data_IF_540154009098
#
_entry.id   IF_540154009098
#
_cell.length_a   1.000
_cell.length_b   1.000
_cell.length_c   1.000
_cell.angle_alpha   90.00
_cell.angle_beta   90.00
_cell.angle_gamma   90.00
#
_symmetry.space_group_name_H-M   'P 1'
#
loop_
_entity.id
_entity.type
_entity.pdbx_description
1 polymer ?
#
# COMPACT_ATOMS: atom_id res chain seq x y z
N UNK A 1 22.95 -6.38 27.16
CA UNK A 1 22.89 -5.71 26.09
C UNK A 1 21.72 -4.46 26.36
N UNK A 2 22.31 -2.76 26.20
CA UNK A 2 22.37 -1.12 27.15
C UNK A 2 21.38 -0.47 25.99
N UNK A 3 21.16 -1.26 24.86
CA UNK A 3 20.32 -0.46 23.76
C UNK A 3 20.49 1.18 23.58
N UNK A 4 19.95 1.82 23.83
CA UNK A 4 19.80 3.02 24.40
C UNK A 4 20.03 3.96 25.54
N UNK A 5 20.67 3.07 26.43
CA UNK A 5 20.08 3.56 27.95
C UNK A 5 21.66 4.43 27.65
N UNK A 6 22.64 4.10 27.40
CA UNK A 6 24.14 4.70 27.64
C UNK A 6 24.13 6.07 26.84
N UNK A 7 24.64 6.96 27.90
CA UNK A 7 24.59 8.54 27.20
C UNK A 7 25.65 9.28 27.61
N UNK A 8 26.93 9.65 26.73
CA UNK A 8 27.05 10.69 26.91
C UNK A 8 26.59 11.63 27.82
N UNK A 9 28.07 11.82 29.30
CA UNK A 9 27.12 13.21 30.57
C UNK A 9 27.04 13.99 29.77
N UNK A 10 28.09 14.67 28.82
CA UNK A 10 28.16 16.08 28.61
C UNK A 10 27.72 16.50 26.93
N UNK A 11 27.33 16.14 26.43
CA UNK A 11 26.61 16.21 24.77
C UNK A 11 25.81 15.68 24.77
N UNK A 12 24.89 14.51 25.23
CA UNK A 12 23.92 13.97 25.66
C UNK A 12 23.71 12.44 23.97
N UNK A 13 24.98 12.72 23.48
CA UNK A 13 25.08 11.11 22.40
C UNK A 13 25.09 10.07 23.24
N UNK A 14 23.99 9.39 22.23
CA UNK A 14 23.34 8.31 22.79
C UNK A 14 24.69 7.25 22.19
N UNK A 15 24.82 5.93 22.70
CA UNK A 15 25.99 5.19 22.45
C UNK A 15 24.92 3.74 22.01
N UNK A 16 24.58 3.98 20.57
CA UNK A 16 23.35 2.74 20.63
C UNK A 16 24.48 1.60 20.15
N UNK A 17 23.36 0.62 21.13
CA UNK A 17 23.56 -1.21 20.82
C UNK A 17 24.91 -1.23 21.52
N UNK A 18 24.87 -0.53 22.62
CA UNK A 18 26.29 -0.83 23.59
C UNK A 18 25.80 -2.66 24.05
N UNK A 19 26.84 -3.50 24.02
CA UNK A 19 26.82 -4.75 24.68
C UNK A 19 27.91 -4.85 25.63
N UNK A 20 27.75 -5.09 26.30
CA UNK A 20 29.21 -5.89 27.93
C UNK A 20 28.55 -7.22 27.72
N UNK A 21 29.80 -7.84 27.16
CA UNK A 21 29.82 -9.31 27.02
C UNK A 21 30.75 -10.08 28.17
N UNK A 22 30.68 -11.01 28.89
CA UNK A 22 31.18 -11.30 29.79
C UNK A 22 31.12 -13.51 30.01
N UNK A 23 32.02 -13.54 30.66
CA UNK A 23 31.72 -15.31 30.73
C UNK A 23 31.85 -15.38 31.82
N UNK A 24 31.52 -16.51 32.24
CA UNK A 24 31.80 -17.26 33.80
C UNK A 24 32.67 -18.46 33.51
N UNK A 25 33.22 -19.05 32.59
CA UNK A 25 33.49 -19.89 31.89
C UNK A 25 34.74 -19.57 31.20
N UNK A 26 36.19 -20.27 30.94
CA UNK A 26 37.37 -20.40 29.79
C UNK A 26 37.15 -19.49 28.97
N UNK A 27 36.09 -19.39 28.35
CA UNK A 27 35.84 -18.46 26.89
C UNK A 27 34.44 -18.33 26.94
N UNK A 28 34.39 -17.19 25.55
CA UNK A 28 33.08 -16.32 25.15
C UNK A 28 32.72 -17.10 23.96
N UNK A 29 31.72 -17.45 23.90
CA UNK A 29 31.13 -17.76 22.30
C UNK A 29 31.57 -16.79 21.32
N UNK A 30 31.86 -17.11 20.06
CA UNK A 30 32.29 -16.29 18.88
C UNK A 30 31.28 -16.28 17.75
N UNK A 31 30.17 -16.93 17.87
CA UNK A 31 29.56 -17.54 16.41
C UNK A 31 28.22 -16.31 16.57
N UNK A 32 28.08 -16.30 15.50
CA UNK A 32 27.06 -14.95 15.01
C UNK A 32 25.84 -14.88 14.22
N UNK A 33 25.19 -14.63 14.40
CA UNK A 33 23.50 -14.61 12.96
C UNK A 33 22.97 -13.27 12.57
N UNK A 34 23.65 -12.81 11.11
CA UNK A 34 23.26 -11.93 10.57
C UNK A 34 22.22 -12.05 9.73
N UNK A 35 21.44 -11.17 9.33
CA UNK A 35 20.27 -11.26 8.62
C UNK A 35 19.90 -9.63 8.43
N UNK A 36 18.63 -9.67 7.07
CA UNK A 36 17.76 -8.82 7.06
C UNK A 36 16.18 -9.04 7.29
N UNK A 37 15.51 -8.26 7.61
CA UNK A 37 14.04 -7.98 7.58
C UNK A 37 13.55 -7.05 6.57
N UNK A 38 12.47 -7.28 5.94
CA UNK A 38 11.93 -6.74 4.62
C UNK A 38 10.62 -6.87 5.24
N UNK A 39 9.75 -5.88 4.81
CA UNK A 39 8.16 -5.91 4.89
C UNK A 39 7.43 -6.31 3.81
N UNK A 40 6.96 -8.05 3.96
CA UNK A 40 6.55 -8.23 3.07
C UNK A 40 5.76 -7.61 1.76
N UNK A 41 4.92 -6.84 2.17
CA UNK A 41 3.71 -6.40 1.56
C UNK A 41 3.96 -4.77 0.86
N UNK A 42 5.37 -4.80 1.09
CA UNK A 42 5.75 -2.91 0.18
C UNK A 42 7.05 -3.58 0.05
N UNK A 43 8.16 -4.15 0.47
CA UNK A 43 9.44 -4.40 0.19
C UNK A 43 10.36 -3.69 0.54
N UNK A 44 9.61 -2.74 1.18
CA UNK A 44 10.75 -1.63 2.28
C UNK A 44 10.76 -2.08 3.82
N UNK A 45 11.75 -1.05 4.20
CA UNK A 45 12.63 -1.59 5.30
C UNK A 45 11.96 -1.27 6.74
N UNK A 46 12.26 -1.60 7.31
CA UNK A 46 11.93 -0.71 8.75
C UNK A 46 12.45 -1.00 10.16
N UNK A 47 12.89 0.08 10.96
CA UNK A 47 13.62 0.04 11.74
C UNK A 47 12.83 -0.15 12.89
N UNK A 48 11.76 -0.04 13.44
CA UNK A 48 11.23 0.11 14.37
C UNK A 48 11.24 -1.53 15.02
N UNK A 49 11.47 -2.61 13.83
CA UNK A 49 11.28 -4.14 14.18
C UNK A 49 12.83 -4.48 15.01
N UNK A 50 12.26 -5.98 15.35
CA UNK A 50 13.18 -6.37 16.56
C UNK A 50 13.69 -7.62 15.77
N UNK A 51 14.84 -8.31 15.47
CA UNK A 51 15.06 -9.95 15.20
C UNK A 51 14.79 -10.01 16.39
N UNK A 52 14.66 -11.48 17.02
CA UNK A 52 14.01 -12.34 18.44
C UNK A 52 14.93 -14.01 18.14
N UNK A 53 15.42 -14.49 19.03
CA UNK A 53 15.62 -15.90 18.64
C UNK A 53 14.75 -16.64 20.09
N UNK A 54 14.71 -18.10 19.87
CA UNK A 54 14.35 -19.10 20.38
C UNK A 54 14.89 -20.23 20.34
N UNK A 55 15.08 -21.11 21.39
CA UNK A 55 15.76 -22.22 21.26
C UNK A 55 15.08 -23.50 21.30
N UNK A 56 13.82 -23.31 21.67
CA UNK A 56 12.56 -23.97 21.38
C UNK A 56 11.63 -23.86 19.93
N UNK A 57 11.10 -25.09 19.78
CA UNK A 57 10.52 -25.54 18.33
C UNK A 57 8.65 -25.09 18.81
N UNK A 58 8.01 -25.03 19.65
CA UNK A 58 7.23 -24.70 20.05
C UNK A 58 6.37 -23.81 19.51
N UNK A 59 5.21 -23.89 18.57
CA UNK A 59 4.59 -22.37 18.05
C UNK A 59 4.19 -21.36 18.95
N UNK A 60 3.72 -22.10 20.02
CA UNK A 60 3.42 -21.13 20.99
C UNK A 60 4.30 -19.96 21.74
N UNK A 61 5.33 -20.39 21.70
CA UNK A 61 6.29 -19.88 22.72
C UNK A 61 6.50 -18.41 22.18
N UNK A 62 6.58 -18.20 20.87
CA UNK A 62 6.67 -16.56 20.05
C UNK A 62 5.75 -15.50 20.86
N UNK A 63 4.23 -16.50 21.23
CA UNK A 63 3.21 -15.59 21.53
C UNK A 63 3.11 -16.02 23.48
N UNK A 64 3.70 -16.31 24.32
CA UNK A 64 3.76 -16.70 25.14
C UNK A 64 5.25 -16.49 26.30
N UNK A 65 6.45 -16.74 25.36
CA UNK A 65 7.76 -16.44 26.09
C UNK A 65 8.05 -15.19 25.80
N UNK A 66 9.17 -14.56 26.58
CA UNK A 66 10.23 -13.89 26.32
C UNK A 66 11.49 -14.26 25.62
N UNK A 67 11.95 -13.96 24.18
CA UNK A 67 13.25 -14.65 23.40
C UNK A 67 14.25 -14.40 24.60
N UNK A 68 14.51 -15.58 24.00
CA UNK A 68 16.55 -15.27 24.39
C UNK A 68 17.52 -14.65 24.12
N UNK A 69 17.07 -13.73 23.24
CA UNK A 69 18.17 -13.05 22.52
C UNK A 69 17.17 -11.97 21.90
N UNK A 70 17.47 -10.43 21.95
CA UNK A 70 17.09 -9.47 20.87
C UNK A 70 17.90 -8.45 19.98
N UNK A 71 17.72 -8.35 18.78
CA UNK A 71 18.45 -7.47 18.37
C UNK A 71 18.02 -6.48 17.76
N UNK A 72 18.05 -5.32 17.58
CA UNK A 72 17.29 -4.31 16.86
C UNK A 72 17.92 -4.16 15.27
N UNK A 73 16.42 -4.00 14.39
CA UNK A 73 16.86 -3.77 13.11
C UNK A 73 17.81 -2.47 12.83
N UNK A 74 18.69 -2.11 12.23
CA UNK A 74 18.93 -0.90 11.29
C UNK A 74 18.34 0.31 10.55
N UNK A 75 18.41 1.18 9.72
CA UNK A 75 17.22 1.72 8.84
C UNK A 75 17.79 1.02 7.55
N UNK A 76 18.61 -0.15 7.10
CA UNK A 76 18.71 -0.60 5.73
C UNK A 76 18.01 -1.94 6.23
N UNK A 77 17.10 -2.72 7.07
CA UNK A 77 16.79 -3.83 7.52
C UNK A 77 17.46 -4.71 8.13
N UNK A 78 18.79 -4.29 8.34
CA UNK A 78 19.95 -5.88 9.41
C UNK A 78 19.57 -5.86 10.24
N UNK A 79 19.95 -6.80 10.97
CA UNK A 79 20.59 -7.09 12.16
C UNK A 79 21.30 -8.34 12.26
N UNK A 80 22.24 -8.29 13.64
CA UNK A 80 22.80 -9.17 13.92
C UNK A 80 23.05 -9.65 15.46
N UNK A 81 23.00 -10.61 15.88
CA UNK A 81 23.24 -11.03 17.07
C UNK A 81 24.93 -11.94 16.95
N UNK A 82 25.30 -11.51 18.13
CA UNK A 82 26.96 -12.03 18.50
C UNK A 82 27.01 -12.84 20.20
N UNK A 83 28.21 -13.39 19.84
CA UNK A 83 28.41 -13.86 20.93
C UNK A 83 27.25 -15.29 21.55
N UNK A 84 26.81 -16.17 19.95
CA UNK A 84 26.43 -17.16 20.74
C UNK A 84 26.83 -18.34 20.23
N UNK A 85 26.58 -19.39 21.49
CA UNK A 85 26.96 -20.38 21.78
C UNK A 85 26.20 -21.43 20.20
N UNK A 86 26.91 -22.36 19.87
CA UNK A 86 26.38 -23.58 19.20
C UNK A 86 25.49 -23.91 19.03
N UNK A 87 24.66 -24.28 18.20
CA UNK A 87 23.27 -24.83 18.25
C UNK A 87 22.07 -24.53 17.48
N UNK A 88 21.07 -24.71 17.21
CA UNK A 88 19.62 -24.89 17.01
C UNK A 88 19.13 -23.61 17.14
N UNK A 89 18.71 -22.50 16.54
CA UNK A 89 18.02 -21.48 16.75
C UNK A 89 16.63 -20.61 15.82
N UNK A 90 15.66 -20.77 16.75
CA UNK A 90 14.62 -20.12 15.59
C UNK A 90 14.74 -18.56 15.79
N UNK A 91 14.79 -17.97 14.59
CA UNK A 91 14.57 -16.64 13.78
C UNK A 91 13.69 -16.14 13.72
N UNK A 92 13.16 -14.89 14.48
CA UNK A 92 11.65 -14.50 13.75
C UNK A 92 12.03 -12.48 13.98
N UNK A 93 11.29 -12.00 13.30
CA UNK A 93 11.10 -10.68 13.30
C UNK A 93 10.31 -10.02 14.07
N UNK A 94 10.18 -9.19 15.02
CA UNK A 94 9.07 -8.64 16.04
C UNK A 94 8.51 -7.36 15.61
N UNK A 95 7.57 -6.65 15.32
CA UNK A 95 7.04 -5.37 15.45
C UNK A 95 6.20 -5.31 16.51
N UNK A 96 7.14 -4.89 18.01
CA UNK A 96 6.09 -5.24 19.33
C UNK A 96 5.78 -4.06 19.55
N UNK A 97 4.19 -3.80 19.47
CA UNK A 97 3.72 -2.20 19.58
C UNK A 97 3.30 -2.36 20.79
N UNK A 98 3.19 -3.37 21.88
CA UNK A 98 2.78 -3.20 22.81
C UNK A 98 4.32 -3.11 24.29
N UNK A 99 5.07 -3.28 23.59
CA UNK A 99 6.35 -3.61 24.26
C UNK A 99 6.63 -4.75 25.17
N UNK A 100 5.79 -5.46 24.97
CA UNK A 100 6.02 -7.39 25.74
C UNK A 100 7.39 -8.20 25.05
N UNK A 101 7.49 -7.58 23.86
CA UNK A 101 8.50 -8.96 23.18
C UNK A 101 7.72 -10.27 22.87
N UNK A 102 6.46 -10.01 22.56
CA UNK A 102 5.78 -11.37 22.31
C UNK A 102 5.21 -10.91 20.78
N UNK A 103 4.89 -11.89 20.01
CA UNK A 103 3.83 -11.92 18.93
C UNK A 103 2.52 -12.22 19.61
N UNK A 104 1.50 -11.65 20.37
CA UNK A 104 0.01 -11.86 20.43
C UNK A 104 -0.92 -11.05 20.04
N UNK A 105 -0.41 -10.12 19.10
CA UNK A 105 -1.21 -9.67 18.23
C UNK A 105 -1.56 -9.68 16.79
N UNK A 106 -2.49 -9.77 15.99
CA UNK A 106 -2.40 -9.79 14.91
C UNK A 106 -2.37 -8.82 13.88
N UNK A 107 -2.18 -7.22 14.80
CA UNK A 107 -2.02 -6.04 14.14
C UNK A 107 -0.18 -6.22 13.95
N UNK A 108 0.61 -6.70 14.93
CA UNK A 108 1.94 -6.86 15.11
C UNK A 108 2.66 -7.33 14.11
N UNK A 109 3.84 -6.73 13.01
CA UNK A 109 4.31 -7.10 12.12
C UNK A 109 5.20 -8.08 12.44
N UNK A 110 4.88 -9.54 12.25
CA UNK A 110 5.61 -10.65 12.37
C UNK A 110 6.12 -11.49 11.03
N UNK A 111 7.74 -12.08 11.39
CA UNK A 111 8.27 -12.67 10.56
C UNK A 111 8.96 -13.86 10.92
N UNK A 112 9.33 -15.19 9.80
CA UNK A 112 9.46 -16.76 10.34
C UNK A 112 10.24 -17.50 9.56
N UNK A 113 11.24 -17.82 9.80
CA UNK A 113 11.95 -19.03 9.01
C UNK A 113 11.18 -20.42 8.88
N UNK A 114 11.35 -20.85 7.76
CA UNK A 114 9.66 -22.77 7.96
C UNK A 114 10.95 -23.64 9.12
N UNK A 115 12.40 -23.19 9.11
CA UNK A 115 13.09 -23.95 9.85
C UNK A 115 14.09 -23.64 10.66
N UNK A 116 14.93 -23.84 11.63
CA UNK A 116 15.52 -23.21 12.51
C UNK A 116 17.20 -23.41 11.37
N UNK A 117 17.65 -22.47 12.36
CA UNK A 117 19.21 -22.06 12.08
C UNK A 117 19.84 -22.47 13.20
N UNK A 118 20.88 -23.51 12.18
CA UNK A 118 22.53 -24.18 12.96
C UNK A 118 23.73 -23.44 13.04
N UNK A 119 23.34 -22.67 14.14
CA UNK A 119 24.59 -22.08 14.48
C UNK A 119 26.05 -22.22 14.57
N UNK A 120 27.21 -21.89 13.83
CA UNK A 120 28.30 -22.89 13.98
C UNK A 120 29.30 -21.66 13.54
N UNK A 121 30.41 -21.68 13.43
CA UNK A 121 31.50 -20.68 12.71
C UNK A 121 31.27 -19.75 11.54
N UNK A 122 30.13 -20.70 10.42
CA UNK A 122 30.21 -20.13 9.24
C UNK A 122 27.99 -20.42 8.79
N UNK A 123 28.01 -19.64 10.09
CA UNK A 123 26.18 -18.99 9.69
C UNK A 123 26.02 -17.92 8.46
N UNK A 124 24.81 -18.75 7.54
CA UNK A 124 25.01 -18.26 6.27
C UNK A 124 23.54 -16.71 6.91
N UNK A 125 23.91 -15.71 6.51
CA UNK A 125 22.85 -14.59 6.51
C UNK A 125 21.47 -15.16 5.89
N UNK A 126 21.21 -14.35 6.95
CA UNK A 126 19.42 -15.10 6.58
C UNK A 126 18.10 -13.40 6.00
N UNK A 127 17.15 -13.84 5.14
CA UNK A 127 16.45 -13.16 5.31
C UNK A 127 14.95 -13.43 5.39
N UNK A 128 14.21 -12.25 5.89
CA UNK A 128 13.09 -12.69 6.87
C UNK A 128 11.79 -11.42 6.15
N UNK A 129 10.79 -11.98 6.25
CA UNK A 129 9.57 -10.80 5.46
C UNK A 129 8.88 -11.05 6.31
N UNK A 130 8.39 -9.81 6.99
CA UNK A 130 7.45 -9.37 7.91
C UNK A 130 6.03 -8.97 7.35
N UNK A 131 5.17 -9.34 7.50
CA UNK A 131 3.71 -8.82 8.06
C UNK A 131 3.05 -8.90 9.05
N UNK A 132 1.82 -8.01 9.15
CA UNK A 132 0.43 -8.24 9.98
C UNK A 132 -0.20 -8.74 9.48
N UNK A 133 -0.68 -9.75 10.16
CA UNK A 133 -2.05 -10.45 9.44
C UNK A 133 -3.56 -9.62 9.24
N UNK A 134 -3.68 -8.70 10.44
CA UNK A 134 -4.61 -7.52 10.18
C UNK A 134 -3.52 -6.16 10.17
N UNK A 135 -4.55 -5.06 9.32
CA UNK A 135 -3.86 -4.06 9.32
C UNK A 135 -4.93 -3.01 10.21
N UNK A 136 -4.37 -2.26 11.52
CA UNK A 136 -5.15 -1.36 12.42
C UNK A 136 -5.86 -0.58 11.59
N UNK A 137 -7.02 -0.60 11.77
CA UNK A 137 -8.02 0.07 11.35
C UNK A 137 -7.84 1.68 11.74
N UNK A 138 -7.87 2.44 10.58
CA UNK A 138 -8.02 4.00 10.73
C UNK A 138 -8.93 4.30 12.11
N UNK A 139 -8.12 4.90 12.62
CA UNK A 139 -9.03 5.78 13.56
C UNK A 139 -10.13 6.95 12.65
N UNK A 140 -10.85 6.99 12.69
CA UNK A 140 -12.23 7.67 12.61
C UNK A 140 -11.58 8.79 12.72
N UNK A 141 -10.90 9.74 11.92
CA UNK A 141 -11.27 10.96 12.36
C UNK A 141 -12.04 11.52 12.09
N UNK A 142 -12.71 12.14 13.52
CA UNK A 142 -14.19 13.05 13.64
C UNK A 142 -13.65 14.21 13.43
N UNK A 143 -13.34 14.47 12.04
CA UNK A 143 -13.71 16.09 11.61
C UNK A 143 -14.69 16.75 11.91
N UNK A 144 -15.14 16.60 12.65
CA UNK A 144 -16.52 17.50 13.04
C UNK A 144 -16.07 19.47 12.88
N UNK A 145 -15.69 19.28 11.86
CA UNK A 145 -16.29 20.61 11.40
C UNK A 145 -17.24 21.54 11.15
N UNK A 146 -17.67 21.97 12.11
CA UNK A 146 -19.40 22.86 12.05
C UNK A 146 -19.67 23.66 11.50
N UNK A 147 -19.39 23.31 10.23
CA UNK A 147 -19.92 24.27 9.19
C UNK A 147 -21.27 24.08 9.09
N UNK A 148 -22.39 24.98 9.36
CA UNK A 148 -23.61 24.97 9.40
C UNK A 148 -23.69 25.37 7.84
N UNK A 149 -23.66 24.45 6.72
CA UNK A 149 -23.83 24.62 5.40
C UNK A 149 -25.27 25.13 5.36
N UNK A 150 -25.37 26.35 4.15
CA UNK A 150 -26.08 26.98 3.94
C UNK A 150 -26.83 26.05 2.42
N UNK A 151 -26.92 24.75 2.64
CA UNK A 151 -27.45 24.21 1.72
C UNK A 151 -26.71 22.70 1.11
N UNK A 152 -27.32 22.09 0.36
CA UNK A 152 -26.49 20.95 -0.18
C UNK A 152 -25.25 21.14 -0.88
N UNK A 153 -24.14 20.72 -0.59
CA UNK A 153 -22.57 20.37 -1.23
C UNK A 153 -22.80 19.42 -2.19
N UNK A 154 -22.18 19.87 -3.17
CA UNK A 154 -22.11 19.01 -4.37
C UNK A 154 -20.92 19.28 -5.08
N UNK A 155 -19.84 17.91 -4.99
CA UNK A 155 -18.27 18.26 -5.80
C UNK A 155 -18.18 17.62 -7.16
N UNK A 156 -18.10 17.62 -8.33
CA UNK A 156 -17.93 16.36 -9.63
C UNK A 156 -16.54 16.36 -9.53
N UNK A 157 -16.60 14.56 -9.80
CA UNK A 157 -15.04 14.12 -10.21
C UNK A 157 -14.47 14.65 -11.25
N UNK A 158 -14.03 16.20 -11.27
CA UNK A 158 -13.19 16.88 -12.67
C UNK A 158 -12.12 17.22 -12.10
N UNK A 159 -11.46 16.98 -12.97
CA UNK A 159 -9.90 17.61 -13.07
C UNK A 159 -9.49 18.67 -13.89
N UNK A 160 -9.56 19.97 -13.06
CA UNK A 160 -9.47 21.07 -14.04
C UNK A 160 -10.34 21.61 -15.02
N UNK A 161 -12.04 20.71 -14.58
CA UNK A 161 -12.81 20.99 -15.43
C UNK A 161 -13.00 20.14 -16.21
N UNK A 162 -12.17 19.03 -16.14
CA UNK A 162 -12.46 17.75 -16.91
C UNK A 162 -12.98 16.56 -16.76
N UNK A 163 -13.25 15.97 -17.75
CA UNK A 163 -14.26 14.19 -17.70
C UNK A 163 -13.22 13.70 -17.94
N UNK A 164 -12.83 12.53 -17.42
CA UNK A 164 -11.75 11.80 -17.81
C UNK A 164 -12.27 10.50 -18.39
N UNK A 165 -12.03 10.20 -19.40
CA UNK A 165 -12.79 9.07 -20.27
C UNK A 165 -12.55 7.73 -20.01
N UNK A 166 -11.94 7.47 -19.22
CA UNK A 166 -11.59 6.69 -18.47
C UNK A 166 -12.99 5.78 -16.96
N UNK A 167 -13.44 7.28 -16.17
CA UNK A 167 -13.87 7.25 -15.22
C UNK A 167 -15.28 7.77 -15.96
N UNK A 168 -16.43 7.03 -14.64
CA UNK A 168 -17.71 7.48 -14.49
C UNK A 168 -17.83 9.33 -14.35
N UNK A 169 -18.25 9.71 -14.86
CA UNK A 169 -19.24 11.34 -14.01
C UNK A 169 -19.53 10.95 -13.32
N UNK A 170 -19.22 11.66 -11.45
CA UNK A 170 -19.80 11.01 -9.97
C UNK A 170 -20.11 13.07 -9.84
N UNK A 171 -21.23 12.50 -8.95
CA UNK A 171 -21.49 13.84 -8.12
C UNK A 171 -21.12 13.68 -6.66
N UNK A 172 -20.35 13.47 -5.41
CA UNK A 172 -19.94 13.50 -4.43
C UNK A 172 -20.67 14.80 -3.84
N UNK A 173 -21.00 13.92 -3.05
CA UNK A 173 -22.25 14.79 -1.98
C UNK A 173 -21.45 14.53 -0.23
N UNK A 174 -21.73 15.34 0.94
CA UNK A 174 -20.83 15.59 2.26
C UNK A 174 -21.71 14.59 2.98
N UNK A 175 -22.51 14.54 2.65
CA UNK A 175 -23.92 13.57 3.27
C UNK A 175 -25.02 12.74 2.14
N UNK A 176 -24.88 11.33 2.74
CA UNK A 176 -25.95 10.52 2.16
C UNK A 176 -27.28 11.06 1.00
N UNK A 177 -27.31 10.80 -0.03
CA UNK A 177 -28.77 11.25 -0.36
C UNK A 177 -29.85 10.40 -0.38
N UNK A 178 -30.84 10.88 0.35
CA UNK A 178 -32.41 10.82 1.22
C UNK A 178 -32.85 10.21 -0.31
N UNK A 179 -33.36 11.67 -1.12
CA UNK A 179 -34.10 11.63 -2.23
C UNK A 179 -33.50 12.42 -3.39
N UNK A 180 -33.65 11.41 -4.84
CA UNK A 180 -33.23 12.85 -6.01
C UNK A 180 -34.62 12.56 -6.78
N UNK A 181 -34.23 13.38 -7.70
CA UNK A 181 -35.59 13.56 -8.61
C UNK A 181 -34.69 14.47 -9.97
N UNK A 182 -34.66 13.26 -11.21
CA UNK A 182 -34.06 13.41 -12.30
C UNK A 182 -34.72 14.72 -13.20
N UNK A 183 -35.97 14.78 -12.64
CA UNK A 183 -36.77 15.68 -13.80
C UNK A 183 -36.23 17.25 -13.41
N UNK A 184 -35.28 17.77 -12.40
CA UNK A 184 -34.76 18.50 -12.22
C UNK A 184 -33.21 18.94 -12.56
N UNK A 185 -33.07 17.63 -13.55
CA UNK A 185 -31.79 18.13 -14.34
C UNK A 185 -31.71 17.78 -15.20
N UNK A 186 -30.75 18.17 -16.40
CA UNK A 186 -30.37 18.16 -17.42
C UNK A 186 -29.25 18.38 -17.96
N UNK A 187 -28.87 17.62 -18.52
CA UNK A 187 -27.84 17.68 -19.35
C UNK A 187 -27.83 18.22 -21.22
N UNK A 188 -26.71 18.84 -21.37
CA UNK A 188 -26.53 19.64 -22.40
C UNK A 188 -25.29 19.84 -23.13
N UNK A 189 -25.34 19.42 -24.45
CA UNK A 189 -23.64 18.99 -24.94
C UNK A 189 -23.68 20.55 -26.14
N UNK A 190 -22.62 21.07 -25.59
CA UNK A 190 -22.08 22.49 -26.41
C UNK A 190 -23.05 23.41 -26.06
N UNK A 191 -23.56 24.45 -27.27
CA UNK A 191 -24.41 25.03 -26.87
C UNK A 191 -26.58 25.35 -26.14
N UNK A 192 -26.81 24.06 -27.18
CA UNK A 192 -28.24 23.89 -26.52
C UNK A 192 -28.71 22.52 -26.82
N UNK A 193 -27.98 21.25 -27.42
CA UNK A 193 -28.53 20.40 -27.70
C UNK A 193 -28.34 19.49 -25.97
N UNK A 194 -30.14 18.86 -26.26
CA UNK A 194 -30.20 18.19 -24.62
C UNK A 194 -29.50 16.69 -24.79
N UNK A 195 -29.03 16.28 -24.12
CA UNK A 195 -28.54 14.59 -24.65
C UNK A 195 -29.99 13.94 -23.53
N UNK A 196 -30.33 13.14 -24.42
CA UNK A 196 -30.79 11.68 -24.18
C UNK A 196 -30.58 10.42 -23.43
N UNK A 197 -30.96 10.08 -22.64
CA UNK A 197 -30.51 8.78 -22.04
C UNK A 197 -29.57 8.94 -21.11
N UNK A 198 -29.54 9.90 -20.44
CA UNK A 198 -29.10 9.86 -18.90
C UNK A 198 -29.23 9.35 -17.92
N UNK A 199 -28.57 8.28 -17.74
CA UNK A 199 -28.98 7.64 -16.10
C UNK A 199 -28.51 8.29 -15.28
N UNK A 200 -28.64 8.04 -14.14
CA UNK A 200 -28.01 8.24 -12.68
C UNK A 200 -28.97 7.50 -11.59
N UNK A 201 -27.33 6.58 -11.03
CA UNK A 201 -27.40 6.00 -10.43
C UNK A 201 -26.36 6.19 -9.14
N UNK A 202 -26.48 5.59 -7.60
CA UNK A 202 -26.60 6.09 -6.51
C UNK A 202 -25.51 4.62 -6.15
N UNK A 203 -24.41 5.61 -5.64
CA UNK A 203 -23.46 4.18 -4.66
C UNK A 203 -24.28 3.70 -4.02
N UNK A 204 -23.25 2.70 -3.09
CA UNK A 204 -24.32 1.93 -1.69
C UNK A 204 -23.79 2.54 -0.61
N UNK A 205 -23.67 3.62 -0.61
CA UNK A 205 -23.39 4.69 0.46
C UNK A 205 -24.29 5.84 0.37
N UNK A 206 -24.50 6.38 -1.27
CA UNK A 206 -25.55 6.83 -1.59
C UNK A 206 -24.84 8.24 -1.29
N UNK A 207 -23.28 8.43 -1.19
CA UNK A 207 -22.62 9.60 -0.90
C UNK A 207 -22.53 10.33 -2.57
N UNK A 208 -22.25 9.03 -3.14
CA UNK A 208 -22.23 9.37 -4.68
C UNK A 208 -22.62 9.33 -5.56
N UNK A 209 -23.54 9.89 -6.51
CA UNK A 209 -24.64 10.32 -7.76
C UNK A 209 -23.79 9.57 -9.05
N UNK A 210 -24.06 8.28 -9.90
CA UNK A 210 -22.92 7.97 -11.16
C UNK A 210 -23.70 9.28 -12.01
N UNK A 211 -22.91 9.84 -12.89
CA UNK A 211 -24.06 9.91 -13.89
C UNK A 211 -23.58 9.52 -15.42
N UNK A 212 -24.77 8.45 -15.83
CA UNK A 212 -24.18 7.94 -17.39
C UNK A 212 -24.49 8.62 -18.78
N UNK A 213 -24.03 8.85 -19.63
CA UNK A 213 -24.20 9.22 -20.81
C UNK A 213 -23.74 8.98 -21.73
N UNK A 214 -23.48 9.01 -22.88
CA UNK A 214 -23.18 9.06 -24.06
C UNK A 214 -22.01 9.89 -24.33
N UNK A 215 -21.55 9.93 -23.77
CA UNK A 215 -19.83 10.69 -23.66
C UNK A 215 -19.39 10.83 -24.59
N UNK A 216 -18.97 12.08 -25.75
CA UNK A 216 -18.08 12.69 -27.03
C UNK A 216 -17.06 13.24 -26.45
N UNK A 217 -15.67 12.65 -26.78
CA UNK A 217 -14.68 12.95 -26.54
C UNK A 217 -14.62 14.47 -27.39
N UNK A 218 -13.79 15.26 -26.04
CA UNK A 218 -13.45 16.57 -27.09
C UNK A 218 -14.46 17.54 -26.44
N UNK A 219 -16.11 17.03 -26.36
CA UNK A 219 -17.25 18.25 -26.39
C UNK A 219 -16.79 18.58 -24.77
N UNK A 220 -17.89 19.94 -25.02
CA UNK A 220 -18.08 20.68 -23.92
C UNK A 220 -20.09 20.33 -23.31
N UNK A 221 -20.17 19.97 -21.99
CA UNK A 221 -21.35 20.03 -21.69
C UNK A 221 -21.67 20.79 -20.54
N UNK A 222 -22.94 20.85 -20.03
CA UNK A 222 -23.42 21.08 -19.23
C UNK A 222 -24.19 20.56 -17.96
N UNK A 223 -24.34 20.74 -17.13
CA UNK A 223 -25.39 19.77 -16.31
C UNK A 223 -26.05 20.79 -15.16
N UNK A 224 -27.18 20.92 -15.66
CA UNK A 224 -28.07 22.15 -14.95
C UNK A 224 -28.49 21.24 -13.73
N UNK A 225 -29.06 21.43 -12.69
CA UNK A 225 -29.56 21.18 -11.46
C UNK A 225 -30.02 22.03 -10.73
N UNK A 226 -31.75 22.01 -10.94
CA UNK A 226 -32.68 22.81 -10.72
C UNK A 226 -32.37 22.98 -9.03
N UNK A 227 -33.11 24.10 -8.34
CA UNK A 227 -33.56 23.84 -6.61
C UNK A 227 -34.27 22.85 -6.55
N UNK A 228 -33.60 21.72 -5.00
CA UNK A 228 -34.50 20.83 -4.73
C UNK A 228 -34.33 19.34 -5.67
N UNK A 229 -33.16 19.59 -6.44
CA UNK A 229 -32.86 18.05 -7.69
C UNK A 229 -32.84 17.26 -6.47
N UNK A 230 -32.61 17.41 -5.23
CA UNK A 230 -31.83 16.63 -4.11
C UNK A 230 -31.96 16.47 -2.87
N UNK A 231 -31.86 15.56 -2.41
CA UNK A 231 -32.05 16.35 -0.41
C UNK A 231 -31.36 15.25 0.13
N UNK A 232 -30.54 15.49 1.13
CA UNK A 232 -29.70 14.70 2.13
C UNK A 232 -30.28 14.05 3.04
N UNK A 233 -29.33 13.05 4.01
CA UNK A 233 -30.17 12.33 4.99
C UNK A 233 -30.21 13.36 5.59
N UNK A 234 -29.90 14.26 6.38
CA UNK A 234 -30.11 15.56 7.13
C UNK A 234 -31.46 16.11 7.04
N UNK A 235 -32.25 16.33 5.20
CA UNK A 235 -33.07 16.98 5.10
C UNK A 235 -32.14 18.31 4.44
N UNK A 236 -31.14 18.34 4.28
CA UNK A 236 -30.92 19.42 3.34
C UNK A 236 -31.10 19.53 1.95
N UNK A 237 -31.57 20.61 1.69
CA UNK A 237 -32.15 20.70 -0.27
C UNK A 237 -30.80 21.71 -0.56
N UNK A 238 -30.86 21.34 -2.14
CA UNK A 238 -30.22 22.16 -3.02
C UNK A 238 -30.93 23.71 -3.14
N UNK A 239 -30.83 24.66 -2.41
CA UNK A 239 -31.91 25.45 -2.14
C UNK A 239 -31.81 26.80 -3.73
N UNK A 240 -31.00 26.46 -4.27
CA UNK A 240 -30.23 27.58 -6.06
C UNK A 240 -30.26 26.45 -6.94
N UNK A 241 -30.16 27.20 -7.82
CA UNK A 241 -30.22 26.52 -9.21
C UNK A 241 -28.21 26.22 -9.19
N UNK A 242 -28.05 25.13 -9.72
CA UNK A 242 -26.90 25.19 -10.55
C UNK A 242 -26.10 24.88 -11.37
N UNK A 243 -25.07 24.92 -11.99
CA UNK A 243 -24.70 24.31 -13.58
C UNK A 243 -23.70 24.28 -13.39
N UNK A 244 -23.05 22.74 -13.87
CA UNK A 244 -21.71 22.42 -13.58
C UNK A 244 -21.32 22.35 -15.08
N UNK A 245 -20.04 23.26 -15.76
CA UNK A 245 -20.01 22.88 -16.37
C UNK A 245 -18.24 22.39 -17.25
N UNK A 246 -18.45 21.78 -17.85
CA UNK A 246 -17.16 20.88 -18.49
C UNK A 246 -16.83 20.04 -19.83
N UNK A 247 -15.71 19.65 -19.76
CA UNK A 247 -15.65 19.09 -20.97
C UNK A 247 -14.77 17.56 -21.25
N UNK A 248 -15.38 17.17 -21.80
CA UNK A 248 -14.70 15.42 -21.74
C UNK A 248 -13.31 15.36 -22.58
N UNK A 249 -12.38 14.79 -21.94
CA UNK A 249 -11.24 14.57 -22.42
C UNK A 249 -11.14 14.09 -23.51
N UNK A 250 -10.21 14.17 -24.18
CA UNK A 250 -9.36 13.65 -25.82
C UNK A 250 -8.94 12.17 -25.44
N UNK A 251 -8.43 11.76 -26.47
CA UNK A 251 -7.88 10.50 -26.40
C UNK A 251 -6.04 10.72 -26.34
N UNK A 252 -5.92 12.25 -27.56
CA UNK A 252 -4.31 12.72 -27.36
C UNK A 252 -4.12 13.00 -25.47
N UNK A 253 -5.02 13.19 -24.69
CA UNK A 253 -4.64 13.71 -23.56
C UNK A 253 -4.28 12.67 -22.48
N UNK A 254 -4.16 11.61 -23.21
CA UNK A 254 -3.51 10.66 -22.24
C UNK A 254 -2.52 10.16 -23.18
N UNK A 255 -1.04 8.75 -22.42
CA UNK A 255 -0.28 8.53 -23.39
C UNK A 255 -0.54 6.75 -23.19
N UNK A 256 0.37 5.77 -24.16
CA UNK A 256 0.25 4.96 -24.25
C UNK A 256 1.91 4.19 -23.37
N UNK A 257 1.34 3.23 -22.24
CA UNK A 257 2.49 2.97 -22.06
C UNK A 257 2.82 1.50 -22.44
N UNK A 258 4.01 0.55 -22.37
CA UNK A 258 4.44 0.15 -22.69
C UNK A 258 5.86 -1.07 -22.06
N UNK A 259 5.88 -1.91 -21.14
CA UNK A 259 6.86 -2.10 -19.90
C UNK A 259 7.04 -3.34 -20.65
N UNK A 260 8.79 -3.75 -21.26
CA UNK A 260 9.10 -5.22 -20.79
C UNK A 260 10.01 -4.97 -20.25
N UNK A 261 9.83 -6.72 -19.41
CA UNK A 261 10.62 -7.29 -18.66
C UNK A 261 11.63 -8.52 -18.96
N UNK A 262 12.75 -8.25 -18.80
CA UNK A 262 13.96 -9.12 -18.96
C UNK A 262 13.92 -10.21 -17.61
N UNK A 263 14.25 -11.69 -17.83
CA UNK A 263 14.53 -12.05 -16.84
C UNK A 263 13.17 -12.67 -16.04
N UNK A 264 11.86 -11.98 -16.21
CA UNK A 264 11.07 -11.64 -15.19
C UNK A 264 10.29 -13.78 -15.30
N UNK A 265 10.14 -13.81 -13.83
CA UNK A 265 9.43 -15.35 -13.95
C UNK A 265 8.07 -15.53 -13.52
N UNK A 266 7.40 -15.72 -15.08
CA UNK A 266 6.06 -15.58 -14.82
C UNK A 266 5.14 -17.57 -14.51
N UNK A 267 6.13 -18.05 -13.74
CA UNK A 267 5.23 -19.27 -13.29
C UNK A 267 5.23 -18.94 -11.92
N UNK A 268 5.70 -17.64 -11.12
CA UNK A 268 5.23 -17.18 -9.88
C UNK A 268 4.51 -16.04 -9.93
N UNK A 269 3.13 -16.07 -10.76
CA UNK A 269 2.34 -15.16 -11.11
C UNK A 269 2.25 -14.03 -11.14
N UNK A 270 3.22 -12.98 -11.48
CA UNK A 270 3.53 -11.81 -10.80
C UNK A 270 2.35 -10.68 -11.63
N UNK A 271 1.69 -10.14 -10.38
CA UNK A 271 0.83 -8.68 -11.19
C UNK A 271 1.44 -7.58 -10.70
N UNK A 272 1.83 -6.66 -11.75
CA UNK A 272 2.39 -5.09 -12.00
C UNK A 272 1.32 -4.31 -11.06
N UNK A 273 1.56 -3.98 -9.66
CA UNK A 273 1.24 -2.95 -9.33
C UNK A 273 1.48 -1.74 -9.59
N UNK A 274 1.05 -0.37 -10.07
CA UNK A 274 0.71 0.75 -10.11
C UNK A 274 0.34 1.79 -8.90
N UNK A 275 1.48 2.61 -8.58
CA UNK A 275 1.09 3.47 -7.43
C UNK A 275 1.17 5.46 -7.84
N UNK A 276 0.14 5.51 -7.32
CA UNK A 276 0.80 7.04 -7.53
C UNK A 276 1.94 8.12 -7.21
N UNK A 277 2.40 9.41 -6.91
CA UNK A 277 3.36 9.41 -6.64
C UNK A 277 3.10 10.00 -5.16
N UNK A 278 1.65 9.88 -4.31
CA UNK A 278 1.11 9.56 -2.86
C UNK A 278 1.11 8.32 -2.51
N UNK A 279 1.69 7.42 -3.17
CA UNK A 279 1.27 5.77 -2.72
C UNK A 279 0.17 5.32 -2.76
N UNK A 280 -0.52 5.92 -3.60
CA UNK A 280 -1.96 5.39 -3.34
C UNK A 280 -2.08 3.84 -5.04
N UNK A 281 -2.64 3.19 -4.65
CA UNK A 281 -2.81 2.04 -5.63
C UNK A 281 -3.92 2.60 -6.84
N UNK A 282 -3.29 2.94 -8.29
CA UNK A 282 -4.20 2.79 -9.50
C UNK A 282 -4.60 1.87 -9.80
N UNK A 283 -3.28 0.99 -9.77
CA UNK A 283 -4.17 -0.35 -10.70
C UNK A 283 -2.90 -1.70 -10.16
N UNK A 284 -3.30 -2.79 -10.21
CA UNK A 284 -2.97 -3.92 -10.20
C UNK A 284 -3.27 -4.69 -11.75
N UNK A 285 -2.08 -5.00 -12.31
CA UNK A 285 -2.26 -5.99 -13.52
C UNK A 285 -1.59 -7.14 -13.69
N UNK A 286 -2.57 -8.23 -12.91
CA UNK A 286 -1.73 -9.89 -13.62
C UNK A 286 -0.61 -9.74 -15.44
N UNK A 287 0.36 -10.08 -15.03
CA UNK A 287 1.23 -10.47 -16.01
C UNK A 287 1.19 -12.14 -16.58
N UNK A 288 0.86 -12.18 -17.40
CA UNK A 288 0.63 -13.33 -18.10
C UNK A 288 1.91 -14.02 -18.88
N UNK A 289 2.78 -12.72 -19.21
CA UNK A 289 3.79 -12.47 -20.34
C UNK A 289 4.78 -11.58 -19.72
N UNK A 290 5.67 -11.50 -20.48
CA UNK A 290 7.11 -10.50 -20.44
C UNK A 290 6.91 -8.80 -20.42
N UNK A 291 6.12 -9.06 -20.89
CA UNK A 291 5.40 -7.37 -21.45
C UNK A 291 4.00 -7.42 -20.77
N UNK A 292 3.59 -5.81 -20.54
CA UNK A 292 2.49 -4.94 -19.95
C UNK A 292 1.95 -4.26 -20.97
N UNK A 293 1.06 -3.58 -22.22
CA UNK A 293 0.78 -3.06 -22.44
C UNK A 293 -0.44 -2.27 -22.25
N UNK A 294 -0.81 -0.91 -22.25
CA UNK A 294 -2.09 -0.18 -21.80
C UNK A 294 -2.02 1.09 -23.11
N UNK A 295 -2.92 1.47 -24.00
CA UNK A 295 -3.24 2.27 -24.85
C UNK A 295 -4.28 3.46 -23.60
N UNK A 296 -4.39 4.48 -23.94
CA UNK A 296 -5.07 5.58 -22.91
C UNK A 296 -4.48 5.25 -21.67
N UNK A 297 -3.54 5.79 -20.78
CA UNK A 297 -2.96 5.75 -19.24
C UNK A 297 -2.54 7.35 -19.26
N UNK A 298 -3.35 7.50 -18.09
CA UNK A 298 -3.32 9.31 -17.23
C UNK A 298 -1.59 9.71 -17.18
N UNK A 299 -1.35 10.62 -17.60
CA UNK A 299 -0.11 11.30 -17.18
C UNK A 299 0.22 11.68 -16.31
N UNK A 300 1.21 10.98 -15.79
CA UNK A 300 1.66 11.46 -14.46
C UNK A 300 3.13 10.51 -14.29
N UNK A 301 3.24 10.61 -13.34
CA UNK A 301 4.72 9.63 -12.84
C UNK A 301 4.36 8.76 -11.27
N UNK A 302 4.67 7.43 -11.83
CA UNK A 302 4.18 6.37 -11.58
C UNK A 302 5.36 5.85 -10.73
N UNK A 303 5.16 5.22 -9.31
CA UNK A 303 5.78 4.37 -8.66
C UNK A 303 5.60 2.68 -9.05
N UNK A 304 6.39 1.95 -9.12
CA UNK A 304 5.58 0.46 -10.28
C UNK A 304 6.19 -0.34 -8.52
N UNK A 305 5.58 -1.39 -8.55
CA UNK A 305 6.39 -2.95 -8.13
C UNK A 305 5.10 -4.27 -8.60
N UNK A 306 6.05 -5.49 -8.07
CA UNK A 306 5.21 -6.72 -8.63
C UNK A 306 5.35 -7.52 -7.32
N UNK A 307 3.92 -7.78 -7.59
CA UNK A 307 3.50 -8.55 -6.30
C UNK A 307 3.71 -10.04 -7.08
N UNK A 308 3.86 -11.51 -6.14
CA UNK A 308 4.50 -12.68 -6.91
C UNK A 308 3.16 -13.17 -6.08
N UNK A 309 2.38 -13.00 -6.48
CA UNK A 309 0.73 -13.94 -5.96
C UNK A 309 0.20 -15.37 -6.15
N UNK A 310 0.51 -16.15 -5.34
CA UNK A 310 0.90 -17.42 -5.09
C UNK A 310 -0.91 -17.91 -5.24
N UNK A 311 -1.77 -17.23 -4.85
CA UNK A 311 -3.11 -17.83 -4.70
C UNK A 311 -4.03 -16.89 -5.90
N UNK A 312 -3.11 -16.36 -7.00
CA UNK A 312 -3.67 -15.74 -8.04
C UNK A 312 -5.17 -15.17 -7.74
N UNK A 313 -5.50 -14.22 -6.76
CA UNK A 313 -6.31 -13.91 -6.33
C UNK A 313 -6.42 -11.91 -7.02
N UNK A 314 -5.17 -11.46 -7.06
CA UNK A 314 -4.81 -10.47 -7.60
C UNK A 314 -4.64 -9.38 -6.44
N UNK A 315 -4.56 -9.82 -5.19
CA UNK A 315 -4.39 -9.00 -3.85
C UNK A 315 -3.14 -9.72 -3.42
N UNK A 316 -2.45 -8.52 -2.00
CA UNK A 316 -1.61 -9.45 -1.37
C UNK A 316 -1.69 -9.83 -0.45
N UNK A 317 -1.48 -11.22 -0.20
CA UNK A 317 -1.91 -11.83 1.00
C UNK A 317 -1.02 -11.68 2.58
N UNK A 318 -1.36 -11.43 3.49
CA UNK A 318 -0.07 -12.13 4.54
C UNK A 318 -0.32 -13.48 5.04
N UNK A 319 1.21 -13.38 6.03
CA UNK A 319 1.22 -15.02 6.16
C UNK A 319 0.23 -15.54 7.43
N UNK A 320 0.57 -16.15 7.80
CA UNK A 320 -0.17 -17.12 8.81
C UNK A 320 0.92 -18.03 9.46
N UNK A 321 1.23 -17.96 10.72
CA UNK A 321 2.11 -18.29 11.51
C UNK A 321 1.66 -19.66 12.87
N UNK A 322 0.13 -19.58 12.84
CA UNK A 322 -0.22 -20.53 13.50
C UNK A 322 -1.53 -21.22 12.54
N UNK A 323 -1.44 -21.15 11.11
CA UNK A 323 -2.11 -22.65 10.27
C UNK A 323 -0.88 -23.41 10.18
N UNK A 324 -1.58 -24.67 9.84
CA UNK A 324 -0.97 -25.49 9.57
C UNK A 324 -1.32 -26.07 8.17
N UNK A 325 -0.46 -26.21 7.20
CA UNK A 325 0.79 -25.51 7.18
C UNK A 325 1.19 -24.31 7.48
N UNK A 326 2.45 -23.94 8.13
CA UNK A 326 2.34 -22.60 8.11
C UNK A 326 2.30 -22.03 7.03
N UNK A 327 2.11 -20.50 6.67
CA UNK A 327 1.42 -19.92 5.28
C UNK A 327 2.56 -18.70 5.52
N UNK A 328 3.97 -18.90 4.63
CA UNK A 328 4.63 -17.83 4.30
C UNK A 328 3.50 -15.73 3.22
N UNK A 329 4.29 -15.07 3.66
CA UNK A 329 3.28 -13.85 3.00
C UNK A 329 3.80 -13.69 1.37
N UNK A 330 3.06 -13.49 1.01
CA UNK A 330 3.65 -12.94 -0.28
C UNK A 330 4.21 -11.86 -0.56
N UNK A 331 5.26 -11.62 -1.43
CA UNK A 331 6.28 -11.23 -1.87
C UNK A 331 5.68 -9.91 -2.70
N UNK A 332 6.28 -8.64 -2.14
CA UNK A 332 6.27 -7.42 -3.03
C UNK A 332 7.80 -6.83 -3.24
N UNK A 333 7.89 -6.84 -4.67
CA UNK A 333 9.31 -6.05 -5.12
C UNK A 333 9.38 -4.71 -5.60
N UNK A 334 9.25 -3.51 -4.81
CA UNK A 334 9.90 -2.13 -5.18
C UNK A 334 10.30 -2.77 -7.11
N UNK A 335 10.06 -1.77 -8.09
CA UNK A 335 10.65 -1.74 -8.76
C UNK A 335 11.71 -0.15 -8.76
N UNK A 336 13.08 -0.17 -9.58
CA UNK A 336 13.56 0.91 -9.31
C UNK A 336 13.66 2.29 -10.37
N UNK A 337 12.34 1.72 -11.36
CA UNK A 337 12.42 2.44 -12.74
C UNK A 337 11.15 3.13 -12.74
N UNK A 338 11.33 4.67 -11.68
CA UNK A 338 9.39 5.03 -12.16
C UNK A 338 9.11 5.24 -13.91
N UNK A 339 8.10 5.42 -13.98
CA UNK A 339 7.10 5.48 -14.77
C UNK A 339 6.88 6.45 -15.05
N UNK A 340 7.53 7.40 -15.90
CA UNK A 340 6.94 8.54 -16.78
C UNK A 340 5.82 8.54 -17.62
N UNK A 341 4.69 8.75 -17.35
CA UNK A 341 3.38 9.02 -18.71
C UNK A 341 3.46 10.10 -19.22
N UNK A 342 3.89 10.73 -20.41
CA UNK A 342 3.43 11.81 -21.42
C UNK A 342 2.31 11.51 -21.89
N UNK A 343 1.72 12.50 -21.81
CA UNK A 343 0.09 12.39 -23.16
C UNK A 343 0.53 12.65 -24.60
N UNK A 344 -0.33 11.98 -25.09
CA UNK A 344 0.06 11.77 -26.83
C UNK A 344 1.33 10.81 -27.07
N UNK A 345 2.33 10.17 -26.43
CA UNK A 345 3.16 9.69 -26.43
C UNK A 345 2.87 8.28 -26.27
N UNK A 346 3.80 7.49 -27.07
CA UNK A 346 4.51 6.02 -26.54
C UNK A 346 5.28 5.95 -25.70
N UNK A 347 4.87 5.56 -24.36
CA UNK A 347 6.13 5.74 -23.14
C UNK A 347 6.61 4.01 -23.08
N UNK A 348 7.80 3.70 -23.19
CA UNK A 348 8.39 2.34 -23.02
C UNK A 348 9.29 2.38 -22.06
N UNK A 349 9.32 1.33 -21.19
CA UNK A 349 10.24 1.04 -20.08
C UNK A 349 10.40 -0.23 -20.25
N UNK A 350 12.05 -0.53 -19.91
CA UNK A 350 12.99 -1.93 -20.05
C UNK A 350 13.33 -1.65 -18.28
N UNK A 351 12.54 -2.82 -18.07
CA UNK A 351 13.03 -3.47 -16.70
C UNK A 351 13.49 -4.66 -16.83
N UNK A 352 14.95 -4.83 -15.93
CA UNK A 352 16.14 -5.99 -15.86
C UNK A 352 15.24 -6.21 -14.36
N UNK A 353 15.22 -7.56 -13.73
CA UNK A 353 14.62 -8.43 -12.78
C UNK A 353 16.30 -8.87 -12.44
N UNK A 354 16.91 -8.88 -13.05
CA UNK A 354 18.45 -9.43 -12.68
C UNK A 354 19.23 -8.24 -12.37
N UNK A 355 18.71 -6.66 -12.44
CA UNK A 355 19.66 -5.69 -12.01
C UNK A 355 19.17 -5.26 -10.64
N UNK A 356 20.56 -5.39 -9.58
CA UNK A 356 20.48 -4.45 -8.40
C UNK A 356 20.10 -3.48 -7.86
N UNK A 357 19.16 -3.90 -7.10
CA UNK A 357 18.07 -2.29 -6.84
C UNK A 357 18.77 -0.79 -7.32
N UNK A 358 18.85 -0.07 -7.21
CA UNK A 358 19.88 1.21 -7.34
C UNK A 358 19.67 1.58 -5.93
N UNK A 359 20.58 2.02 -5.30
CA UNK A 359 21.18 2.70 -3.72
C UNK A 359 19.76 4.17 -4.16
N UNK A 360 18.57 3.96 -3.50
CA UNK A 360 17.99 5.25 -2.68
C UNK A 360 19.23 6.00 -2.08
#
# INVERSE_FOLDING_TARGET
DFGDAVVDLNEGNILKNFQYAFSTGASIDSNEITGRIILAETGKTDSTLFAVLYNKQEDSTVAKQKPMYVARVDGQGNFRFTNLPSGAFYVYGLGDVDGNKQYNQPIEQFAFLDSPIVVSTTTPSVQLYAYAAEKEKPKASSSASGDKARGLLVTPNLEAGALDLLDSFRLRYTKPIRKFDPSKTRLVIDSAETVNNVIFLNDSTRNQLIVIAPWKAGNKYRLFLDKEYATDSSGLTSIKNDTISFRVKTEKEYGTVRIRFSALDTAAHPVLIVYSGSDEIIGRYPLTGKEFYRSMFKPGNYKLALLYDTNQNGVWDPGDYFSKPKRQPELVQPLSNPLLVKENWDNELVIDMNAPPKKQ
#
